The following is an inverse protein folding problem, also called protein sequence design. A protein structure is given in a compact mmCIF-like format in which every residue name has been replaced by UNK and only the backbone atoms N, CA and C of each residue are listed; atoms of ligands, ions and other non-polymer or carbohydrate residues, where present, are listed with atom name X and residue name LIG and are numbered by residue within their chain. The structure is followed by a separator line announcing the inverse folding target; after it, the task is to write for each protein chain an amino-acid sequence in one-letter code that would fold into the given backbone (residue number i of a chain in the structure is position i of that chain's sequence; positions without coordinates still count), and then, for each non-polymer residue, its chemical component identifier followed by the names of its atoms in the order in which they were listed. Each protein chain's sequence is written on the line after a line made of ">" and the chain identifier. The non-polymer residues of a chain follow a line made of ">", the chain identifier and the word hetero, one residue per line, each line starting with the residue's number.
data_IF_668703017770
#
_entry.id   IF_668703017770
#
_cell.length_a   1.000
_cell.length_b   1.000
_cell.length_c   1.000
_cell.angle_alpha   90.00
_cell.angle_beta   90.00
_cell.angle_gamma   90.00
#
_symmetry.space_group_name_H-M   'P 1'
#
loop_
_entity.id
_entity.type
_entity.pdbx_description
1 polymer ?
#
# COMPACT_ATOMS: atom_id res chain seq x y z
N UNK A 1 -9.98 18.32 9.24
CA UNK A 1 -10.49 18.11 7.71
C UNK A 1 -11.26 16.56 7.58
N UNK A 2 -12.35 16.70 7.48
CA UNK A 2 -13.14 15.23 7.42
C UNK A 2 -13.52 15.24 5.90
N UNK A 3 -13.45 13.80 5.28
CA UNK A 3 -13.64 13.74 4.49
C UNK A 3 -15.13 12.25 4.41
N UNK A 4 -15.92 12.42 3.45
CA UNK A 4 -16.67 11.76 3.36
C UNK A 4 -17.81 11.86 1.81
N UNK A 5 -19.05 10.62 1.54
CA UNK A 5 -19.50 10.90 0.22
C UNK A 5 -20.71 11.67 0.77
N UNK A 6 -20.64 12.99 -0.32
CA UNK A 6 -22.15 13.73 -0.45
C UNK A 6 -23.36 12.95 -0.51
N UNK A 7 -24.81 13.32 -0.15
CA UNK A 7 -26.35 12.84 0.43
C UNK A 7 -26.18 12.38 -1.40
N UNK A 8 -26.02 13.04 -2.08
CA UNK A 8 -26.34 13.07 -4.29
C UNK A 8 -25.63 11.56 -4.14
N UNK A 9 -24.27 11.79 -4.03
CA UNK A 9 -23.38 10.69 -4.37
C UNK A 9 -23.67 9.44 -4.10
N UNK A 10 -24.46 9.25 -2.95
CA UNK A 10 -24.77 8.06 -2.27
C UNK A 10 -26.22 7.88 -2.93
N UNK A 11 -27.22 9.00 -3.32
CA UNK A 11 -28.26 8.79 -3.50
C UNK A 11 -28.12 7.91 -5.47
N UNK A 12 -27.13 8.48 -5.80
CA UNK A 12 -26.85 8.13 -7.24
C UNK A 12 -26.38 6.87 -7.34
N UNK A 13 -25.46 6.25 -6.30
CA UNK A 13 -24.91 4.89 -6.15
C UNK A 13 -26.07 4.21 -6.12
N UNK A 14 -26.83 4.49 -5.10
CA UNK A 14 -28.07 3.49 -4.55
C UNK A 14 -28.95 3.38 -6.06
N UNK A 15 -29.47 4.38 -6.73
CA UNK A 15 -29.86 4.68 -8.06
C UNK A 15 -29.38 3.42 -9.08
N UNK A 16 -28.10 3.49 -9.04
CA UNK A 16 -27.23 2.65 -10.53
C UNK A 16 -27.72 1.09 -9.85
N UNK A 17 -26.96 0.89 -7.91
CA UNK A 17 -27.54 -0.14 -8.06
C UNK A 17 -28.05 -1.07 -8.01
N UNK A 18 -29.52 -0.41 -8.27
CA UNK A 18 -30.58 -0.94 -8.52
C UNK A 18 -30.72 -1.90 -10.30
N UNK A 19 -29.76 -1.10 -10.99
CA UNK A 19 -29.76 -2.06 -12.54
C UNK A 19 -28.09 -2.93 -12.63
N UNK A 20 -27.33 -2.50 -11.20
CA UNK A 20 -25.93 -3.78 -12.08
C UNK A 20 -26.53 -5.23 -11.21
N UNK A 21 -26.42 -6.14 -11.89
CA UNK A 21 -26.53 -7.45 -12.01
C UNK A 21 -25.20 -8.04 -10.59
N UNK A 22 -26.04 -8.91 -9.65
CA UNK A 22 -25.62 -9.04 -8.68
C UNK A 22 -24.59 -9.78 -8.52
N UNK A 23 -24.10 -10.40 -9.94
CA UNK A 23 -22.75 -11.19 -10.13
C UNK A 23 -22.09 -10.31 -10.64
N UNK A 24 -22.40 -8.97 -10.64
CA UNK A 24 -21.50 -8.13 -11.30
C UNK A 24 -20.12 -7.71 -10.13
N UNK A 25 -18.64 -8.06 -11.05
CA UNK A 25 -17.53 -7.28 -10.00
C UNK A 25 -17.62 -5.62 -10.23
N UNK A 26 -17.54 -5.58 -9.03
CA UNK A 26 -17.30 -3.64 -8.90
C UNK A 26 -15.76 -3.02 -8.80
N UNK A 27 -15.84 -2.12 -9.50
CA UNK A 27 -14.53 -1.55 -9.38
C UNK A 27 -14.92 -0.19 -9.39
N UNK A 28 -13.96 0.43 -7.82
CA UNK A 28 -14.47 1.85 -7.87
C UNK A 28 -13.64 2.83 -7.27
N UNK A 29 -13.59 3.79 -8.15
CA UNK A 29 -12.11 4.70 -8.18
C UNK A 29 -12.17 5.55 -6.99
N UNK A 30 -11.44 5.74 -6.14
CA UNK A 30 -11.84 7.34 -5.59
C UNK A 30 -10.45 8.12 -5.03
N UNK A 31 -10.25 9.38 -4.48
CA UNK A 31 -9.01 9.70 -4.48
C UNK A 31 -8.56 9.43 -3.03
N UNK A 32 -9.64 9.63 -2.07
CA UNK A 32 -8.88 9.19 -0.67
C UNK A 32 -9.40 7.21 -0.10
N UNK A 33 -8.78 6.61 0.31
CA UNK A 33 -8.79 5.67 0.92
C UNK A 33 -10.04 5.54 1.58
N UNK A 34 -11.10 4.39 1.67
CA UNK A 34 -12.47 4.36 2.18
C UNK A 34 -12.41 4.26 3.45
N UNK A 35 -11.33 3.55 4.37
CA UNK A 35 -10.92 3.66 5.47
C UNK A 35 -9.84 3.65 6.22
N UNK A 36 -9.38 4.27 7.33
CA UNK A 36 -8.35 4.59 8.09
C UNK A 36 -7.42 2.90 8.42
N UNK A 37 -6.34 3.43 8.27
CA UNK A 37 -4.78 2.27 8.04
C UNK A 37 -3.74 2.60 9.71
N UNK A 38 -3.68 1.05 9.72
CA UNK A 38 -2.22 1.85 11.07
C UNK A 38 -1.73 2.99 10.62
N UNK A 39 -1.45 3.61 11.13
CA UNK A 39 -0.53 4.92 11.17
C UNK A 39 -1.27 6.12 10.31
N UNK A 40 -2.20 5.71 9.93
CA UNK A 40 -3.05 6.94 8.77
C UNK A 40 -4.53 6.79 9.43
N UNK A 41 -4.53 8.29 9.80
CA UNK A 41 -5.80 8.82 10.33
C UNK A 41 -7.08 8.81 9.10
N UNK A 42 -6.76 9.32 7.79
CA UNK A 42 -7.68 9.73 6.75
C UNK A 42 -8.68 8.13 6.73
N UNK A 43 -9.87 8.84 6.40
CA UNK A 43 -11.03 7.66 6.15
C UNK A 43 -12.00 8.27 5.98
N UNK A 44 -13.53 7.93 4.96
CA UNK A 44 -14.60 8.09 4.92
C UNK A 44 -14.98 8.48 6.09
N UNK A 45 -15.89 8.98 6.48
CA UNK A 45 -16.30 9.30 8.26
C UNK A 45 -18.09 8.87 7.58
N UNK A 46 -18.77 7.91 6.56
CA UNK A 46 -19.75 7.13 6.59
C UNK A 46 -19.22 6.38 5.23
N UNK A 47 -18.20 6.24 4.98
CA UNK A 47 -18.10 4.52 4.33
C UNK A 47 -18.78 3.63 4.59
N UNK A 48 -19.48 3.28 5.53
CA UNK A 48 -20.64 2.39 5.60
C UNK A 48 -22.17 2.50 5.17
N UNK A 49 -22.15 3.67 4.68
CA UNK A 49 -23.70 4.01 4.02
C UNK A 49 -23.38 3.35 2.54
N UNK A 50 -21.97 3.32 1.95
CA UNK A 50 -21.24 3.11 0.35
C UNK A 50 -21.21 1.56 0.92
N UNK A 51 -20.80 1.16 1.79
CA UNK A 51 -20.64 -0.24 1.91
C UNK A 51 -22.09 -1.18 1.90
N UNK A 52 -22.85 -0.42 2.78
CA UNK A 52 -24.40 -0.90 2.85
C UNK A 52 -25.05 -1.32 1.37
N UNK A 53 -25.00 -0.25 0.61
CA UNK A 53 -25.03 -0.50 -0.84
C UNK A 53 -24.70 -1.52 -2.01
N UNK A 54 -23.14 -1.59 -1.28
CA UNK A 54 -22.65 -2.51 -2.34
C UNK A 54 -22.08 -3.88 -2.25
N UNK A 55 -22.41 -4.29 -0.81
CA UNK A 55 -21.88 -5.35 -0.15
C UNK A 55 -22.51 -6.60 -0.62
N UNK A 56 -22.92 -6.37 -1.30
CA UNK A 56 -23.78 -7.84 -1.94
C UNK A 56 -22.79 -8.46 -3.45
N UNK A 57 -21.82 -7.14 -3.66
CA UNK A 57 -21.05 -7.47 -4.61
C UNK A 57 -19.35 -7.96 -4.90
N UNK A 58 -18.98 -8.51 -4.96
CA UNK A 58 -17.18 -8.07 -4.96
C UNK A 58 -16.96 -7.08 -5.74
N UNK A 59 -16.33 -6.18 -4.58
CA UNK A 59 -15.94 -4.52 -4.32
C UNK A 59 -14.47 -4.76 -4.71
N UNK A 60 -13.84 -3.60 -5.40
CA UNK A 60 -12.46 -3.74 -5.62
C UNK A 60 -12.34 -1.89 -5.87
N UNK A 61 -11.76 -1.38 -4.59
CA UNK A 61 -11.95 0.32 -4.18
C UNK A 61 -10.59 0.01 -4.72
N UNK A 62 -10.17 1.50 -5.58
CA UNK A 62 -9.20 1.69 -6.09
C UNK A 62 -8.86 3.09 -5.37
N UNK A 63 -7.75 3.68 -4.60
CA UNK A 63 -7.54 4.71 -3.77
C UNK A 63 -6.03 5.33 -4.62
N UNK A 64 -5.77 6.75 -3.47
CA UNK A 64 -4.52 7.23 -3.53
C UNK A 64 -4.59 8.19 -2.21
N UNK A 65 -4.07 9.32 -1.92
CA UNK A 65 -4.24 10.37 -1.09
C UNK A 65 -2.95 10.53 -0.03
N UNK A 66 -3.18 9.24 0.39
CA UNK A 66 -2.22 8.88 1.41
C UNK A 66 -0.28 8.71 1.23
N UNK A 67 -0.16 8.99 -0.31
CA UNK A 67 1.44 8.77 -0.65
C UNK A 67 1.84 7.55 0.28
N UNK A 68 1.24 6.14 0.16
CA UNK A 68 1.96 4.87 0.72
C UNK A 68 1.44 4.12 -0.37
N UNK A 69 1.84 2.82 -0.25
CA UNK A 69 0.78 1.81 -1.34
C UNK A 69 0.43 0.49 -0.18
N UNK A 70 -0.12 0.40 -0.34
CA UNK A 70 -1.34 -0.78 0.65
C UNK A 70 -2.26 -1.71 0.14
N UNK A 71 -2.73 -2.61 0.04
CA UNK A 71 -3.25 -3.85 -0.19
C UNK A 71 -4.45 -4.07 1.40
N UNK A 72 -5.41 -3.93 1.18
CA UNK A 72 -6.39 -4.62 2.20
C UNK A 72 -7.75 -5.26 1.72
N UNK A 73 -7.77 -6.58 2.23
CA UNK A 73 -9.45 -6.94 2.70
C UNK A 73 -9.93 -7.00 4.01
N UNK A 74 -10.96 -5.97 3.03
CA UNK A 74 -12.25 -5.40 4.29
C UNK A 74 -13.00 -6.31 4.94
N UNK A 75 -13.54 -7.35 3.80
CA UNK A 75 -14.67 -8.21 4.02
C UNK A 75 -14.28 -9.70 3.23
N UNK A 76 -14.69 -10.72 3.42
CA UNK A 76 -14.06 -11.75 2.05
C UNK A 76 -14.57 -11.02 0.66
N UNK A 77 -15.21 -10.52 -0.03
CA UNK A 77 -15.71 -9.88 -1.17
C UNK A 77 -15.49 -8.05 -1.43
N UNK A 78 -14.83 -7.14 -0.13
CA UNK A 78 -14.39 -6.51 -0.23
C UNK A 78 -13.30 -5.86 0.20
N UNK A 79 -12.38 -5.48 -1.05
CA UNK A 79 -10.60 -5.31 -0.91
C UNK A 79 -10.79 -3.72 -1.51
N UNK A 80 -9.47 -3.15 -0.48
CA UNK A 80 -9.20 -1.87 -1.34
C UNK A 80 -7.68 -1.96 -1.50
N UNK A 81 -7.21 -1.19 -3.34
CA UNK A 81 -5.61 -1.09 -3.35
C UNK A 81 -5.52 0.78 -3.34
N UNK A 82 -4.62 0.79 -2.00
CA UNK A 82 -3.85 2.29 -1.66
C UNK A 82 -3.26 2.47 -2.85
N UNK A 83 -2.92 3.05 -3.43
CA UNK A 83 -1.55 3.23 -4.50
C UNK A 83 -1.01 4.52 -4.11
N UNK A 84 0.55 4.44 -4.22
CA UNK A 84 1.24 5.25 -4.11
C UNK A 84 1.45 6.45 -5.28
N UNK A 85 2.27 7.82 -4.47
CA UNK A 85 2.31 8.93 -5.73
C UNK A 85 2.95 8.68 -6.45
N UNK A 86 2.97 8.94 -7.70
CA UNK A 86 4.10 9.00 -8.88
C UNK A 86 5.35 10.40 -8.72
N UNK A 87 4.07 11.33 -7.65
CA UNK A 87 4.86 12.03 -7.01
C UNK A 87 5.89 12.04 -5.45
N UNK A 88 5.52 10.80 -5.30
CA UNK A 88 6.37 10.82 -4.03
C UNK A 88 5.75 11.29 -2.96
N UNK A 89 6.11 11.86 -2.07
CA UNK A 89 6.21 12.86 -1.11
C UNK A 89 6.04 14.15 -1.63
N UNK A 90 5.08 15.25 -2.62
CA UNK A 90 4.77 16.03 -3.06
C UNK A 90 6.08 16.70 -4.35
N UNK A 91 6.41 15.72 -4.73
CA UNK A 91 8.20 15.77 -6.29
C UNK A 91 9.32 16.13 -4.60
N UNK A 92 9.00 16.37 -3.58
CA UNK A 92 10.67 16.51 -2.90
C UNK A 92 11.28 15.43 -2.54
N UNK A 93 10.78 14.20 -3.06
CA UNK A 93 11.58 12.66 -2.61
C UNK A 93 11.47 11.92 -4.04
N UNK A 94 11.91 10.40 -3.76
CA UNK A 94 12.11 9.73 -4.91
C UNK A 94 11.13 8.37 -4.37
N UNK A 95 10.85 8.50 -2.64
CA UNK A 95 9.68 7.81 -2.25
C UNK A 95 8.81 7.71 -1.72
N UNK A 96 7.71 7.36 -1.46
CA UNK A 96 6.19 7.23 -0.91
C UNK A 96 6.77 7.74 0.49
N UNK A 97 6.12 7.93 1.29
CA UNK A 97 6.51 8.03 2.69
C UNK A 97 6.48 5.95 3.75
N UNK A 98 6.31 5.10 2.85
CA UNK A 98 6.35 4.00 3.43
C UNK A 98 7.57 3.89 2.80
N UNK A 99 8.09 3.46 2.01
CA UNK A 99 9.42 3.59 0.72
C UNK A 99 9.05 2.90 -0.18
N UNK A 100 7.59 2.98 -0.43
CA UNK A 100 7.76 2.45 -2.24
C UNK A 100 8.17 3.51 -2.92
N UNK A 101 8.82 3.26 -4.38
CA UNK A 101 9.37 4.27 -5.18
C UNK A 101 7.79 4.98 -5.85
N UNK A 102 8.57 6.21 -6.25
CA UNK A 102 7.87 6.57 -7.14
C UNK A 102 6.63 5.70 -8.53
N UNK A 103 5.81 5.82 -8.51
CA UNK A 103 4.88 4.91 -9.45
C UNK A 103 2.79 4.83 -9.27
N UNK A 104 2.97 3.87 -10.12
CA UNK A 104 1.92 3.54 -10.35
C UNK A 104 1.50 1.93 -10.06
N UNK A 105 -0.13 1.52 -10.07
CA UNK A 105 -0.48 0.31 -10.21
C UNK A 105 -1.23 0.22 -11.34
N UNK A 106 -1.04 -1.18 -12.03
CA UNK A 106 -1.37 -1.54 -13.10
C UNK A 106 -2.11 -2.66 -13.28
N UNK A 107 -3.51 -2.34 -13.33
CA UNK A 107 -4.83 -3.66 -13.38
C UNK A 107 -5.08 -4.58 -14.59
N UNK A 108 -4.95 -5.30 -14.10
CA UNK A 108 -5.74 -6.14 -15.59
C UNK A 108 -6.72 -7.21 -15.48
N UNK A 109 -7.85 -7.29 -15.41
CA UNK A 109 -8.74 -8.15 -15.77
C UNK A 109 -9.19 -8.99 -16.62
N UNK A 110 -8.61 -10.30 -16.48
CA UNK A 110 -8.49 -11.18 -17.84
C UNK A 110 -9.79 -12.78 -17.18
N UNK A 111 -10.37 -13.10 -17.88
CA UNK A 111 -11.50 -14.35 -17.42
C UNK A 111 -11.83 -14.62 -15.95
N UNK A 112 -12.35 -13.01 -16.04
CA UNK A 112 -12.97 -12.66 -14.07
C UNK A 112 -12.21 -12.86 -13.17
N UNK A 113 -10.92 -12.56 -13.43
CA UNK A 113 -9.83 -12.82 -12.33
C UNK A 113 -8.95 -11.15 -12.84
N UNK A 114 -9.02 -10.31 -11.33
CA UNK A 114 -8.39 -9.35 -11.58
C UNK A 114 -6.48 -9.60 -11.06
N UNK A 115 -5.84 -9.26 -11.28
CA UNK A 115 -4.14 -9.47 -11.57
C UNK A 115 -3.52 -7.75 -11.36
N UNK A 116 -2.73 -7.33 -10.60
CA UNK A 116 -2.04 -6.11 -10.31
C UNK A 116 -0.43 -6.37 -10.42
N UNK A 117 0.08 -5.24 -10.93
CA UNK A 117 1.51 -5.14 -10.04
C UNK A 117 1.64 -3.63 -10.32
N UNK A 118 2.88 -3.03 -8.92
CA UNK A 118 3.34 -1.99 -8.79
C UNK A 118 4.67 -1.86 -10.25
N UNK A 119 4.31 -0.83 -11.24
CA UNK A 119 5.34 -0.47 -11.60
C UNK A 119 6.15 0.86 -11.19
N UNK A 120 7.07 0.93 -10.95
CA UNK A 120 8.40 2.00 -10.26
C UNK A 120 8.18 2.63 -11.75
N UNK A 121 8.35 3.97 -11.19
CA UNK A 121 9.00 5.00 -12.27
C UNK A 121 10.51 5.01 -12.41
N UNK A 122 11.00 4.47 -14.04
CA UNK A 122 11.84 4.62 -14.71
C UNK A 122 12.96 3.31 -13.88
N UNK A 123 12.13 1.89 -13.23
CA UNK A 123 12.50 0.96 -12.99
C UNK A 123 11.73 -0.55 -13.86
N UNK A 124 11.88 -1.41 -14.47
CA UNK A 124 11.10 -2.51 -15.03
C UNK A 124 10.37 -3.15 -13.90
N UNK A 125 9.01 -3.95 -14.79
CA UNK A 125 7.76 -3.87 -13.73
C UNK A 125 8.56 -5.23 -12.61
N UNK A 126 9.15 -5.73 -13.32
CA UNK A 126 10.04 -6.90 -12.31
C UNK A 126 10.81 -6.11 -10.80
N UNK A 127 10.97 -4.87 -10.45
CA UNK A 127 11.22 -4.30 -9.44
C UNK A 127 9.83 -3.48 -8.79
N UNK A 128 10.19 -5.44 -7.51
CA UNK A 128 8.74 -5.46 -6.23
C UNK A 128 9.44 -5.30 -5.13
N UNK A 129 10.67 -4.47 -4.78
CA UNK A 129 11.20 -5.28 -3.50
C UNK A 129 12.28 -4.66 -3.58
N UNK A 130 12.55 -4.04 -2.13
CA UNK A 130 13.94 -2.93 -1.66
C UNK A 130 14.36 -4.36 -0.79
N UNK A 131 15.46 -4.43 -0.56
CA UNK A 131 16.65 -5.04 0.09
C UNK A 131 17.36 -4.48 1.18
N UNK A 132 17.12 -4.52 2.60
CA UNK A 132 18.17 -3.83 3.28
C UNK A 132 18.84 -5.06 4.27
N UNK A 133 20.26 -4.76 3.88
CA UNK A 133 20.93 -5.35 4.73
C UNK A 133 20.99 -5.37 6.13
N UNK A 134 21.33 -6.13 7.03
CA UNK A 134 22.08 -5.92 8.32
C UNK A 134 22.33 -4.59 8.96
N UNK A 135 22.27 -4.55 9.80
CA UNK A 135 22.56 -2.66 10.06
C UNK A 135 21.83 -1.37 9.07
N UNK A 136 21.39 -1.54 7.92
CA UNK A 136 20.93 -0.70 7.57
C UNK A 136 19.30 -0.56 8.00
N UNK A 137 18.20 -1.47 8.95
CA UNK A 137 17.17 -1.13 9.66
C UNK A 137 17.09 -0.78 10.70
N UNK A 138 17.17 0.41 11.83
CA UNK A 138 17.73 0.19 12.89
C UNK A 138 16.50 -0.12 13.99
N UNK A 139 15.42 -0.29 13.57
CA UNK A 139 14.60 -1.41 14.23
C UNK A 139 14.74 -3.21 14.37
N UNK A 140 15.51 -3.26 13.13
CA UNK A 140 16.36 -4.78 12.57
C UNK A 140 17.52 -5.13 12.48
N UNK A 141 18.29 -4.73 13.57
CA UNK A 141 19.76 -4.19 12.77
C UNK A 141 20.96 -5.31 12.82
N UNK A 142 20.31 -6.83 12.95
CA UNK A 142 20.70 -8.08 12.51
C UNK A 142 19.96 -8.99 11.51
N UNK A 143 19.18 -8.07 11.01
CA UNK A 143 18.43 -9.01 9.98
C UNK A 143 18.60 -8.56 8.48
N UNK A 144 18.36 -9.58 7.73
CA UNK A 144 18.03 -8.50 6.35
C UNK A 144 16.17 -8.15 6.19
N UNK A 145 16.16 -7.42 5.57
CA UNK A 145 14.69 -6.62 5.69
C UNK A 145 14.52 -6.47 4.60
N UNK A 146 12.80 -7.05 3.85
CA UNK A 146 12.57 -6.78 2.80
C UNK A 146 11.65 -5.81 2.81
N UNK A 147 11.45 -4.84 1.99
CA UNK A 147 10.31 -4.01 1.69
C UNK A 147 9.05 -4.68 0.48
N UNK A 148 8.65 -4.95 0.67
CA UNK A 148 7.72 -5.52 -0.50
C UNK A 148 6.11 -4.62 -0.89
N UNK A 149 6.79 -3.66 -0.99
CA UNK A 149 5.50 -2.30 -1.36
C UNK A 149 4.15 -3.28 -1.81
N UNK A 150 3.91 -4.04 -2.62
CA UNK A 150 2.96 -4.46 -3.45
C UNK A 150 2.37 -5.36 -2.53
N UNK A 151 3.27 -5.71 -1.59
CA UNK A 151 2.34 -6.80 -0.79
C UNK A 151 0.71 -6.55 -0.45
N UNK A 152 0.50 -8.15 -1.22
CA UNK A 152 -1.32 -8.55 -0.67
C UNK A 152 -1.44 -9.40 0.33
N UNK A 153 -2.55 -9.50 1.36
CA UNK A 153 -2.60 -10.72 2.23
C UNK A 153 -2.35 -12.31 1.99
N UNK A 154 -2.51 -12.46 0.51
CA UNK A 154 -2.74 -13.06 0.24
C UNK A 154 -1.31 -14.37 -0.44
N UNK A 155 -0.37 -12.84 -0.48
CA UNK A 155 1.06 -13.79 -0.71
C UNK A 155 2.22 -13.92 0.56
N UNK A 156 2.80 -15.00 0.13
CA UNK A 156 3.70 -15.49 0.94
C UNK A 156 5.20 -14.52 0.29
N UNK A 157 6.16 -14.08 1.37
CA UNK A 157 7.63 -14.07 1.41
C UNK A 157 8.17 -14.56 1.98
N UNK A 158 8.85 -15.29 1.09
CA UNK A 158 9.68 -16.50 1.52
C UNK A 158 11.45 -15.74 1.25
N UNK A 159 12.17 -16.79 2.01
CA UNK A 159 14.05 -16.45 1.98
C UNK A 159 14.49 -17.92 2.20
N UNK A 160 16.00 -17.36 1.07
CA UNK A 160 16.74 -18.69 1.31
C UNK A 160 18.19 -17.94 1.24
N UNK A 161 18.88 -18.97 2.11
CA UNK A 161 20.49 -18.75 2.48
C UNK A 161 21.22 -19.21 1.53
N UNK A 162 22.14 -19.07 1.12
CA UNK A 162 23.18 -19.90 0.35
C UNK A 162 22.61 -20.86 -0.92
N UNK A 163 20.90 -20.61 -1.23
CA UNK A 163 20.24 -21.11 -2.07
C UNK A 163 19.56 -22.50 -1.37
N UNK A 164 19.96 -22.13 -0.10
CA UNK A 164 18.68 -23.17 0.88
C UNK A 164 17.75 -22.66 0.69
N UNK A 165 16.32 -23.09 1.01
CA UNK A 165 14.96 -22.61 1.57
C UNK A 165 14.74 -22.66 3.27
N UNK A 166 14.81 -21.06 4.09
CA UNK A 166 14.61 -20.77 4.87
C UNK A 166 13.53 -20.63 5.61
N UNK A 167 12.37 -20.70 4.30
CA UNK A 167 10.93 -20.41 5.06
C UNK A 167 10.40 -19.22 4.92
N UNK A 168 8.91 -18.69 5.83
CA UNK A 168 8.82 -17.40 5.59
C UNK A 168 9.61 -16.49 6.57
N UNK A 169 9.50 -15.20 6.20
CA UNK A 169 9.83 -13.83 6.71
C UNK A 169 8.99 -13.57 7.38
N UNK A 170 9.43 -12.84 8.60
CA UNK A 170 8.44 -12.28 9.93
C UNK A 170 7.88 -11.08 9.62
N UNK A 171 6.80 -11.11 9.44
CA UNK A 171 6.26 -9.33 8.81
C UNK A 171 6.09 -8.55 10.05
N UNK A 172 6.69 -7.86 9.95
CA UNK A 172 6.89 -6.13 10.78
C UNK A 172 6.74 -5.04 10.06
N UNK A 173 6.66 -4.32 10.70
CA UNK A 173 6.09 -2.71 10.71
C UNK A 173 7.44 -1.93 10.79
N UNK A 174 7.46 -0.85 10.23
CA UNK A 174 8.54 -0.19 10.29
C UNK A 174 8.41 1.10 9.11
N UNK A 175 9.75 2.21 9.07
CA UNK A 175 9.42 2.94 8.32
C UNK A 175 10.89 3.13 7.59
N UNK A 176 10.22 4.14 6.79
CA UNK A 176 11.71 3.94 5.46
C UNK A 176 13.06 4.27 5.75
N UNK A 177 14.27 4.03 5.57
CA UNK A 177 15.40 4.89 5.79
C UNK A 177 15.56 5.65 4.56
N UNK A 178 15.36 5.02 3.56
CA UNK A 178 15.36 6.12 2.28
C UNK A 178 14.78 6.92 2.37
N UNK A 179 13.12 7.07 2.61
CA UNK A 179 12.48 7.86 2.62
C UNK A 179 12.53 8.97 3.67
N UNK A 180 13.46 8.55 4.95
CA UNK A 180 13.41 9.36 6.12
C UNK A 180 15.06 10.24 5.58
N UNK A 181 16.09 9.56 5.20
CA UNK A 181 16.83 10.49 4.18
C UNK A 181 16.60 11.40 3.31
N UNK A 182 15.68 11.10 2.46
CA UNK A 182 15.45 12.11 1.43
C UNK A 182 14.37 13.14 2.25
N UNK A 183 13.70 13.10 2.43
CA UNK A 183 12.59 13.76 3.74
C UNK A 183 13.73 14.87 4.29
N UNK A 184 14.51 14.24 5.05
CA UNK A 184 15.37 15.21 6.21
C UNK A 184 16.53 15.86 4.98
N UNK A 185 16.96 15.53 3.83
CA UNK A 185 17.77 16.01 3.22
C UNK A 185 16.91 17.25 2.51
N UNK A 186 15.30 17.06 1.87
CA UNK A 186 14.77 18.34 1.03
C UNK A 186 14.35 19.17 2.38
N UNK A 187 14.03 19.27 3.07
CA UNK A 187 13.90 19.61 4.64
C UNK A 187 15.35 20.37 5.35
N UNK A 188 15.88 20.67 4.52
CA UNK A 188 17.52 20.51 6.07
C UNK A 188 17.36 22.27 6.32
N UNK A 189 17.48 22.14 7.71
CA UNK A 189 16.96 23.73 8.57
C UNK A 189 15.64 24.40 8.32
N UNK A 190 14.85 23.09 7.94
CA UNK A 190 13.36 23.79 8.19
C UNK A 190 12.25 22.71 8.74
N UNK A 191 11.22 22.96 9.40
CA UNK A 191 10.22 22.12 9.79
C UNK A 191 9.74 20.81 8.58
N UNK A 192 9.55 19.95 9.08
CA UNK A 192 8.55 18.95 8.20
C UNK A 192 7.18 18.94 8.50
N UNK A 193 6.25 19.39 7.66
CA UNK A 193 5.17 19.28 8.02
C UNK A 193 4.91 17.67 8.71
N UNK A 194 3.70 17.22 9.57
CA UNK A 194 3.29 16.13 9.97
C UNK A 194 3.09 15.14 8.83
N UNK A 195 1.95 15.66 8.01
CA UNK A 195 1.61 14.49 6.62
C UNK A 195 2.79 14.56 6.09
N UNK A 196 3.88 14.82 5.89
CA UNK A 196 5.23 14.61 5.09
C UNK A 196 5.98 13.79 5.94
N UNK A 197 5.65 13.22 7.58
CA UNK A 197 6.90 12.55 8.04
C UNK A 197 6.58 10.84 7.87
N UNK A 198 7.57 10.71 7.81
CA UNK A 198 7.80 8.77 7.33
C UNK A 198 6.47 8.30 8.10
N UNK A 199 5.79 7.26 7.61
CA UNK A 199 4.39 6.37 7.41
C UNK A 199 5.25 5.20 8.00
N UNK A 200 4.61 4.66 9.00
CA UNK A 200 4.90 2.90 9.72
C UNK A 200 4.27 2.31 8.55
N UNK A 201 4.57 1.61 8.11
CA UNK A 201 4.16 0.71 6.80
C UNK A 201 4.38 -0.87 7.11
N UNK A 202 3.09 -1.81 6.67
CA UNK A 202 2.98 -3.31 7.45
C UNK A 202 3.71 -4.15 5.88
N UNK A 203 4.46 -3.59 4.93
CA UNK A 203 4.92 -4.11 4.32
C UNK A 203 6.59 -4.94 4.01
N UNK A 204 6.99 -4.38 5.35
CA UNK A 204 8.51 -5.13 5.53
C UNK A 204 8.32 -6.34 6.49
N UNK A 205 9.20 -7.52 5.86
CA UNK A 205 9.41 -8.50 6.34
C UNK A 205 11.43 -8.46 6.59
N UNK A 206 11.27 -9.52 7.87
CA UNK A 206 12.71 -9.56 8.34
C UNK A 206 12.96 -10.96 8.58
N UNK A 207 14.21 -11.39 8.33
CA UNK A 207 14.63 -12.40 8.44
C UNK A 207 16.49 -12.56 9.48
N UNK A 208 16.47 -13.09 9.86
CA UNK A 208 17.93 -13.26 10.61
C UNK A 208 18.69 -14.05 10.43
N UNK A 209 19.43 -13.98 8.89
CA UNK A 209 20.98 -14.70 8.62
C UNK A 209 21.66 -15.51 9.81
N UNK A 210 22.22 -16.63 8.98
CA UNK A 210 23.00 -17.33 10.08
C UNK A 210 24.36 -16.19 10.21
N UNK A 211 25.10 -16.88 10.77
CA UNK A 211 26.51 -16.65 11.43
C UNK A 211 27.51 -16.55 10.20
N UNK A 212 27.62 -17.68 9.17
CA UNK A 212 27.78 -18.09 8.48
C UNK A 212 27.29 -17.69 6.78
N UNK A 213 26.52 -16.86 7.12
CA UNK A 213 25.63 -16.30 5.31
C UNK A 213 26.77 -15.68 4.92
N UNK A 214 26.88 -16.03 3.03
CA UNK A 214 28.09 -16.18 2.42
C UNK A 214 26.72 -14.48 1.58
#
# INVERSE_FOLDING_TARGET
>A
YKEGYADHVLRFVKGLMAYVPMSADLYIAQHSPVMGRVGNTTKIINANDLFSLVRGHKVNFISGHNHVNDNFQYETNISEHNVAAICGSWWDTQHCKDGTPRGFKVFTKKDGKLSWYFKAEGHDKDFQVEIFKPGQMPMHPNSVVANVWDWDPQWKVEWYEDGRYMGAMDRVTDKSPLYTKEINAAYKGKTISEYKLPATAQHYFAATPSQYAK
#
